data_IF_937370343143
#
_entry.id   IF_937370343143
#
_cell.length_a   1.000
_cell.length_b   1.000
_cell.length_c   1.000
_cell.angle_alpha   90.00
_cell.angle_beta   90.00
_cell.angle_gamma   90.00
#
_symmetry.space_group_name_H-M   'P 1'
#
loop_
_entity.id
_entity.type
_entity.pdbx_description
1 polymer ?
#
# COMPACT_ATOMS: atom_id res chain seq x y z
N UNK A 1 -2.97 9.89 18.18
CA UNK A 1 -3.45 10.24 17.26
C UNK A 1 -2.76 10.55 15.61
N UNK A 2 -2.19 9.91 15.51
CA UNK A 2 -1.44 9.93 14.27
C UNK A 2 -1.83 8.43 12.96
N UNK A 3 -3.29 8.08 13.54
CA UNK A 3 -3.56 6.85 12.36
C UNK A 3 -3.97 7.40 10.84
N UNK A 4 -4.30 7.00 10.11
CA UNK A 4 -4.55 7.63 8.66
C UNK A 4 -6.72 7.43 8.66
N UNK A 5 -7.03 7.89 7.70
CA UNK A 5 -8.39 7.97 7.34
C UNK A 5 -8.27 7.39 5.59
N UNK A 6 -8.60 6.49 5.23
CA UNK A 6 -8.86 5.91 4.01
C UNK A 6 -8.82 7.10 3.07
N UNK A 7 -9.71 7.94 3.42
CA UNK A 7 -9.72 9.30 2.44
C UNK A 7 -8.16 9.99 2.44
N UNK A 8 -7.38 9.99 3.58
CA UNK A 8 -6.14 10.48 3.35
C UNK A 8 -4.93 9.67 2.69
N UNK A 9 -5.37 8.55 2.88
CA UNK A 9 -4.27 7.38 2.11
C UNK A 9 -4.63 7.77 0.26
N UNK A 10 -6.15 7.73 0.62
CA UNK A 10 -6.42 7.80 -1.27
C UNK A 10 -5.64 8.92 -1.82
N UNK A 11 -5.42 10.21 -1.14
CA UNK A 11 -4.78 11.73 -1.39
C UNK A 11 -3.54 11.31 -1.59
N UNK A 12 -3.03 10.84 -0.78
CA UNK A 12 -1.68 10.53 -0.89
C UNK A 12 -1.24 9.77 -2.21
N UNK A 13 -2.01 8.15 -2.51
CA UNK A 13 -2.04 7.43 -3.63
C UNK A 13 -1.75 8.53 -4.64
N UNK A 14 -2.69 8.99 -4.39
CA UNK A 14 -3.26 9.61 -6.03
C UNK A 14 -2.19 11.36 -6.49
N UNK A 15 -1.59 11.47 -5.28
CA UNK A 15 -0.55 12.53 -5.32
C UNK A 15 0.45 12.03 -6.25
N UNK A 16 0.92 10.71 -6.37
CA UNK A 16 2.09 9.92 -7.15
C UNK A 16 2.09 10.57 -8.72
N UNK A 17 3.14 11.25 -9.49
CA UNK A 17 3.10 11.28 -10.58
C UNK A 17 2.28 10.04 -11.11
N UNK A 18 1.34 10.90 -12.10
CA UNK A 18 0.76 9.58 -13.25
C UNK A 18 -0.06 8.53 -12.20
N UNK A 19 -0.45 8.55 -11.48
CA UNK A 19 -1.21 7.51 -10.80
C UNK A 19 -2.54 7.45 -10.90
N UNK A 20 -3.46 6.68 -11.32
CA UNK A 20 -4.89 7.16 -11.43
C UNK A 20 -5.54 6.02 -10.65
N UNK A 21 -6.81 6.08 -10.05
CA UNK A 21 -7.83 5.25 -9.11
C UNK A 21 -8.62 4.48 -9.85
N UNK A 22 -8.99 2.98 -10.05
CA UNK A 22 -9.54 2.07 -10.76
C UNK A 22 -10.25 1.29 -9.96
N UNK A 23 -11.30 1.01 -10.39
CA UNK A 23 -12.27 0.22 -9.20
C UNK A 23 -11.30 -1.27 -9.40
N UNK A 24 -11.67 -2.39 -8.81
CA UNK A 24 -10.76 -3.81 -8.73
C UNK A 24 -11.92 -4.15 -7.92
N UNK A 25 -13.16 -4.82 -7.96
CA UNK A 25 -13.46 -5.81 -7.43
C UNK A 25 -14.78 -5.03 -6.28
N UNK A 26 -13.95 -5.25 -4.93
CA UNK A 26 -14.88 -4.31 -4.23
C UNK A 26 -14.25 -3.41 -3.21
N UNK A 27 -12.71 -3.42 -4.12
CA UNK A 27 -12.16 -2.51 -3.64
C UNK A 27 -11.77 -1.07 -4.59
N UNK A 28 -10.83 -0.28 -4.17
CA UNK A 28 -10.20 0.58 -4.59
C UNK A 28 -8.47 0.19 -5.36
N UNK A 29 -8.29 0.51 -6.44
CA UNK A 29 -6.46 0.29 -6.91
C UNK A 29 -6.34 1.41 -7.26
N UNK A 30 -4.98 1.50 -7.12
CA UNK A 30 -4.14 2.59 -7.34
C UNK A 30 -3.10 2.08 -8.41
N UNK A 31 -3.31 2.86 -9.22
CA UNK A 31 -2.61 2.35 -10.71
C UNK A 31 -1.69 3.19 -11.35
N UNK A 32 -0.13 2.75 -11.83
CA UNK A 32 0.81 3.70 -12.38
C UNK A 32 -0.13 2.94 -14.18
N UNK A 33 0.75 3.55 -15.37
CA UNK A 33 0.88 3.51 -16.43
C UNK A 33 0.57 1.79 -17.30
N UNK A 34 0.71 0.97 -16.16
CA UNK A 34 0.69 -0.69 -16.05
C UNK A 34 0.20 -1.46 -15.24
N UNK A 35 0.47 -0.88 -13.93
CA UNK A 35 0.97 -1.89 -12.87
C UNK A 35 -0.14 -1.32 -11.76
N UNK A 36 -0.91 -2.01 -10.86
CA UNK A 36 -1.40 -1.63 -9.73
C UNK A 36 0.21 -1.76 -8.74
N UNK A 37 -0.26 -0.55 -8.33
CA UNK A 37 0.86 -0.51 -6.99
C UNK A 37 0.35 -0.71 -5.36
N UNK A 38 -1.22 -0.17 -5.75
CA UNK A 38 -1.57 -0.20 -3.79
C UNK A 38 -3.16 -0.47 -4.00
N UNK A 39 -3.88 -1.28 -3.41
CA UNK A 39 -5.48 -1.13 -3.33
C UNK A 39 -5.80 -0.74 -2.02
N UNK A 40 -7.32 -0.49 -2.01
CA UNK A 40 -7.67 -0.04 -0.70
C UNK A 40 -9.35 -0.20 -0.45
N UNK A 41 -9.02 -1.19 0.92
CA UNK A 41 -10.54 -1.64 1.02
C UNK A 41 -11.21 -0.84 1.94
N UNK A 42 -12.12 0.40 1.65
CA UNK A 42 -12.55 1.08 2.27
C UNK A 42 -13.58 0.81 3.49
N UNK A 43 -14.32 -0.39 3.53
CA UNK A 43 -14.74 -0.91 4.61
C UNK A 43 -13.88 -1.40 5.53
N UNK A 44 -13.11 -1.60 5.56
CA UNK A 44 -11.93 -2.64 6.96
C UNK A 44 -11.29 -1.54 7.25
N UNK A 45 -11.01 -0.64 6.01
CA UNK A 45 -9.61 0.45 6.58
C UNK A 45 -7.98 -0.40 6.25
N UNK A 46 -8.12 -1.03 5.53
CA UNK A 46 -6.91 -1.88 5.38
C UNK A 46 -6.14 -1.45 3.88
N UNK A 47 -5.28 -1.12 3.30
CA UNK A 47 -4.77 -1.24 2.09
C UNK A 47 -3.46 -1.75 1.90
N UNK A 48 -3.19 -2.25 0.95
CA UNK A 48 -2.41 -3.44 0.29
C UNK A 48 -1.87 -2.64 -0.77
N UNK A 49 -0.34 -3.24 -0.73
CA UNK A 49 0.82 -1.90 -1.07
C UNK A 49 1.74 -3.63 -1.50
N UNK A 50 1.84 -3.21 -3.15
CA UNK A 50 3.19 -3.89 -3.75
C UNK A 50 4.77 -3.53 -3.44
N UNK A 51 4.96 -4.42 -3.22
CA UNK A 51 6.60 -4.09 -2.17
C UNK A 51 7.76 -5.02 -3.02
N UNK A 52 8.68 -4.74 -2.79
CA UNK A 52 9.64 -5.83 -2.92
C UNK A 52 9.84 -6.37 -1.59
N UNK A 53 10.20 -8.16 -2.10
CA UNK A 53 9.95 -8.68 -0.76
C UNK A 53 10.71 -8.06 0.00
N UNK A 54 12.32 -7.50 0.14
CA UNK A 54 13.57 -6.95 0.54
C UNK A 54 12.60 -5.66 1.68
N UNK A 55 11.83 -5.02 1.06
CA UNK A 55 10.86 -3.58 1.49
C UNK A 55 9.98 -4.12 2.58
N UNK A 56 9.23 -5.41 1.90
CA UNK A 56 7.98 -6.14 2.94
C UNK A 56 8.52 -6.43 4.23
N UNK A 57 9.61 -7.01 4.19
CA UNK A 57 10.43 -7.36 5.30
C UNK A 57 11.26 -6.18 6.55
N UNK A 58 11.56 -4.88 5.82
CA UNK A 58 11.66 -3.63 6.29
C UNK A 58 10.50 -3.32 6.96
N UNK A 59 9.38 -3.16 6.16
CA UNK A 59 8.17 -2.78 6.85
C UNK A 59 7.24 -3.15 7.83
N UNK A 60 7.45 -4.61 7.57
CA UNK A 60 6.73 -5.60 8.25
C UNK A 60 7.41 -5.13 10.12
N UNK A 61 8.71 -5.10 9.80
CA UNK A 61 9.40 -5.28 11.16
C UNK A 61 9.34 -3.93 11.62
N UNK A 62 8.99 -2.94 11.54
CA UNK A 62 8.96 -1.78 12.48
C UNK A 62 7.55 -1.51 12.95
N UNK A 63 6.64 -2.33 12.76
CA UNK A 63 5.35 -1.53 12.70
C UNK A 63 4.13 -2.88 13.10
N UNK A 64 4.47 -4.28 13.64
CA UNK A 64 3.26 -5.24 13.52
C UNK A 64 2.70 -4.61 15.20
N UNK A 65 1.65 -5.62 15.09
CA UNK A 65 1.40 -6.23 13.98
C UNK A 65 0.29 -5.28 12.74
N UNK A 66 0.45 -3.81 12.84
CA UNK A 66 -0.01 -2.90 11.99
C UNK A 66 -0.13 -3.21 10.51
N UNK A 67 1.68 -3.96 10.34
CA UNK A 67 2.17 -3.83 8.84
C UNK A 67 2.06 -5.83 8.82
N UNK A 68 1.88 -6.20 8.23
CA UNK A 68 2.05 -7.93 7.61
C UNK A 68 2.00 -8.14 6.28
N UNK A 69 2.56 -9.25 5.70
CA UNK A 69 2.35 -9.41 4.55
C UNK A 69 1.38 -10.10 4.79
N UNK A 70 0.43 -10.11 2.80
CA UNK A 70 -0.23 -11.06 2.37
C UNK A 70 -0.35 -12.22 3.11
N UNK A 71 -1.03 -13.43 3.68
CA UNK A 71 -0.64 -15.08 4.07
C UNK A 71 -1.32 -15.71 3.30
N UNK A 72 -0.31 -15.60 1.82
CA UNK A 72 -0.73 -16.89 0.71
C UNK A 72 0.43 -16.69 -0.25
N UNK A 73 0.79 -16.58 -1.24
CA UNK A 73 1.17 -16.44 -2.22
C UNK A 73 1.57 -15.16 -2.75
N UNK A 74 0.63 -14.60 -3.02
CA UNK A 74 0.92 -12.62 -3.07
C UNK A 74 1.41 -12.51 -2.36
N UNK A 75 1.42 -12.85 -0.35
CA UNK A 75 2.60 -12.16 0.52
C UNK A 75 4.02 -12.46 -0.24
N UNK A 76 4.56 -13.82 -1.20
CA UNK A 76 5.81 -13.82 -1.15
C UNK A 76 5.96 -12.80 -2.26
N UNK A 77 4.95 -12.47 -3.27
CA UNK A 77 5.59 -11.56 -4.03
C UNK A 77 5.58 -9.67 -3.69
N UNK A 78 5.29 -9.69 -2.36
CA UNK A 78 5.58 -8.71 -1.90
C UNK A 78 4.43 -7.54 -1.35
N UNK A 79 3.28 -8.29 -1.52
CA UNK A 79 1.92 -7.66 -1.53
C UNK A 79 2.04 -7.61 0.40
N UNK A 80 1.70 -6.60 0.81
CA UNK A 80 2.02 -6.43 2.35
C UNK A 80 0.67 -5.16 2.78
N UNK A 81 -0.05 -5.76 3.70
CA UNK A 81 -1.68 -5.42 4.24
C UNK A 81 -0.93 -4.12 5.35
N UNK A 82 -1.66 -3.08 5.47
CA UNK A 82 -1.46 -2.15 6.33
C UNK A 82 -2.77 -1.41 6.65
N UNK A 83 -3.06 -1.59 8.12
CA UNK A 83 -3.84 -1.13 8.97
C UNK A 83 -3.73 0.07 9.00
N UNK A 84 -4.68 0.58 8.20
CA UNK A 84 -4.72 2.79 8.58
C UNK A 84 -4.71 2.75 9.72
N UNK A 85 -5.88 2.34 10.55
CA UNK A 85 -5.82 2.49 11.88
C UNK A 85 -4.65 2.71 12.59
N UNK A 86 -3.71 1.70 12.70
CA UNK A 86 -2.36 1.30 13.69
C UNK A 86 -1.35 2.29 13.09
N UNK A 87 -1.45 2.36 11.45
CA UNK A 87 -0.25 2.78 11.20
C UNK A 87 0.32 4.08 11.34
N UNK A 88 1.41 4.92 11.23
CA UNK A 88 2.15 5.96 11.36
C UNK A 88 1.89 6.63 10.02
N UNK A 89 1.69 8.31 9.78
CA UNK A 89 1.25 8.82 8.82
C UNK A 89 2.80 8.56 8.00
N UNK A 90 3.46 8.92 8.57
CA UNK A 90 4.91 9.22 8.02
C UNK A 90 5.51 7.71 7.38
N UNK A 91 5.11 6.58 8.19
CA UNK A 91 5.01 4.88 7.66
C UNK A 91 4.45 4.83 6.24
N UNK A 92 3.50 5.25 6.59
CA UNK A 92 2.44 4.89 5.47
C UNK A 92 3.29 6.07 3.75
N UNK A 93 3.85 7.32 4.22
CA UNK A 93 3.88 8.08 3.23
C UNK A 93 5.78 7.42 2.61
N UNK A 94 6.48 6.72 3.38
CA UNK A 94 7.75 5.88 3.21
C UNK A 94 6.94 4.66 1.91
N UNK A 95 5.59 3.89 2.78
CA UNK A 95 5.23 2.72 1.99
C UNK A 95 4.81 2.92 0.64
N UNK A 96 4.01 4.07 0.75
CA UNK A 96 3.61 4.39 -0.75
C UNK A 96 4.35 4.81 -1.74
N UNK A 97 5.29 5.45 -1.37
CA UNK A 97 6.67 6.55 -2.24
C UNK A 97 7.19 5.14 -2.60
N UNK A 98 7.59 3.84 -1.91
CA UNK A 98 8.33 2.47 -2.14
C UNK A 98 7.66 1.69 -2.70
N UNK A 99 6.13 1.92 -2.89
CA UNK A 99 5.36 0.91 -3.62
C UNK A 99 5.43 1.58 -5.18
N UNK A 100 4.94 2.92 -4.78
CA UNK A 100 4.80 4.05 -5.93
C UNK A 100 6.45 2.89 -7.26
N UNK A 101 7.63 3.41 -6.56
CA UNK A 101 8.86 3.62 -7.50
C UNK A 101 9.26 2.33 -7.72
N UNK A 102 8.96 0.91 -6.72
CA UNK A 102 8.94 -0.10 -7.26
C UNK A 102 7.92 -0.39 -8.70
N UNK A 103 6.96 -0.01 -9.01
CA UNK A 103 5.95 -0.66 -9.87
C UNK A 103 6.65 0.19 -11.16
N UNK A 104 7.16 1.54 -10.79
CA UNK A 104 7.75 2.13 -11.85
C UNK A 104 9.56 1.04 -12.49
N UNK A 105 10.23 0.75 -11.91
CA UNK A 105 11.34 0.27 -11.63
C UNK A 105 10.76 -1.62 -12.45
N UNK A 106 9.55 -1.93 -12.85
CA UNK A 106 9.45 -3.65 -13.09
C UNK A 106 9.55 -3.22 -14.41
N UNK A 107 9.99 -4.81 -14.53
CA UNK A 107 10.22 -4.74 -15.98
C UNK A 107 9.28 -6.03 -16.65
#
# INVERSE_FOLDING_TARGET
ISSMTTETFRELALSMPESYEAPHFEKTSFRTKKRIFATLDITSGIACLKLTPVDQNVFTSINKPAITSVPNKWGLQGWTLFDLKKVRKNTMVDAVTTAYFSSLNKK
#
